data_IF_339665929225
#
_entry.id   IF_339665929225
#
_cell.length_a   1.000
_cell.length_b   1.000
_cell.length_c   1.000
_cell.angle_alpha   90.00
_cell.angle_beta   90.00
_cell.angle_gamma   90.00
#
_symmetry.space_group_name_H-M   'P 1'
#
loop_
_entity.id
_entity.type
_entity.pdbx_description
1 polymer ?
#
# COMPACT_ATOMS: atom_id res chain seq x y z
N UNK A 1 12.17 0.40 -42.90
CA UNK A 1 10.92 1.17 -41.93
C UNK A 1 10.20 -0.47 -41.86
N UNK A 2 10.42 -1.07 -40.64
CA UNK A 2 9.77 -1.64 -39.60
C UNK A 2 8.43 -1.57 -39.64
N UNK A 3 7.84 -2.25 -39.80
CA UNK A 3 5.99 -1.59 -38.88
C UNK A 3 6.32 -2.56 -37.75
N UNK A 4 6.37 -1.09 -36.72
CA UNK A 4 6.35 -1.63 -35.44
C UNK A 4 4.88 -2.39 -35.47
N UNK A 5 5.24 -3.20 -34.78
CA UNK A 5 3.81 -4.48 -35.16
C UNK A 5 3.11 -3.95 -33.22
N UNK A 6 2.46 -2.86 -33.70
CA UNK A 6 1.19 -2.73 -32.23
C UNK A 6 0.95 -3.89 -31.79
N UNK A 7 1.32 -4.77 -30.61
CA UNK A 7 0.13 -5.74 -30.05
C UNK A 7 -0.47 -5.28 -29.32
N UNK A 8 -2.08 -5.71 -30.28
CA UNK A 8 -3.34 -5.29 -29.72
C UNK A 8 -3.51 -5.87 -28.11
N UNK A 9 -4.18 -4.70 -27.75
CA UNK A 9 -4.19 -4.93 -26.48
C UNK A 9 -5.24 -5.85 -26.11
N UNK A 10 -4.79 -7.13 -24.83
CA UNK A 10 -5.44 -8.08 -24.68
C UNK A 10 -6.76 -7.74 -23.55
N UNK A 11 -7.67 -8.71 -24.14
CA UNK A 11 -9.14 -8.81 -23.61
C UNK A 11 -8.95 -9.45 -22.29
N UNK A 12 -8.28 -9.30 -21.12
CA UNK A 12 -8.03 -10.12 -19.71
C UNK A 12 -9.51 -9.45 -18.99
N UNK A 13 -9.64 -10.53 -18.43
CA UNK A 13 -11.01 -10.76 -17.47
C UNK A 13 -10.32 -10.05 -16.61
N UNK A 14 -10.66 -8.69 -15.57
CA UNK A 14 -9.94 -8.17 -14.61
C UNK A 14 -11.18 -8.77 -13.19
N UNK A 15 -12.08 -9.09 -14.03
CA UNK A 15 -12.88 -10.18 -12.39
C UNK A 15 -11.71 -10.85 -11.59
N UNK A 16 -12.23 -10.11 -10.50
CA UNK A 16 -11.54 -10.71 -8.87
C UNK A 16 -12.49 -10.98 -7.21
N UNK A 17 -13.21 -11.93 -7.65
CA UNK A 17 -14.18 -12.62 -6.49
C UNK A 17 -13.72 -13.75 -5.91
N UNK A 18 -13.42 -13.52 -4.44
CA UNK A 18 -12.86 -14.85 -3.45
C UNK A 18 -14.03 -15.54 -3.69
N UNK A 19 -13.85 -16.71 -3.05
CA UNK A 19 -14.45 -18.37 -2.74
C UNK A 19 -15.69 -17.67 -1.70
N UNK A 20 -14.97 -16.76 -0.95
CA UNK A 20 -15.28 -16.87 0.41
C UNK A 20 -16.31 -15.22 0.73
N UNK A 21 -17.64 -15.29 1.29
CA UNK A 21 -18.76 -14.44 1.72
C UNK A 21 -17.65 -13.23 2.68
N UNK A 22 -17.41 -12.84 3.12
CA UNK A 22 -16.86 -12.26 3.87
C UNK A 22 -14.89 -11.81 4.26
N UNK A 23 -14.45 -12.67 3.69
CA UNK A 23 -13.31 -12.56 3.06
C UNK A 23 -11.94 -12.62 2.07
N UNK A 24 -11.89 -11.26 1.98
CA UNK A 24 -10.51 -11.39 0.64
C UNK A 24 -9.55 -12.58 1.04
N UNK A 25 -9.12 -12.94 -0.33
CA UNK A 25 -7.69 -14.05 -0.85
C UNK A 25 -6.93 -13.32 -1.40
N UNK A 26 -5.85 -13.96 -1.10
CA UNK A 26 -4.67 -13.83 -1.97
C UNK A 26 -4.93 -14.22 -3.40
N UNK A 27 -4.31 -13.56 -4.67
CA UNK A 27 -4.53 -13.53 -5.74
C UNK A 27 -3.82 -14.82 -6.11
N UNK A 28 -4.41 -15.79 -6.68
CA UNK A 28 -3.82 -17.10 -7.36
C UNK A 28 -4.81 -18.14 -6.62
N UNK A 29 -5.66 -18.02 -5.46
CA UNK A 29 -5.75 -19.04 -4.42
C UNK A 29 -6.84 -19.39 -5.37
N UNK A 30 -7.39 -20.53 -5.05
CA UNK A 30 -8.43 -22.04 -6.21
C UNK A 30 -9.65 -21.21 -5.62
N UNK A 31 -10.38 -21.07 -6.40
CA UNK A 31 -12.14 -20.85 -6.51
C UNK A 31 -12.01 -19.66 -6.94
N UNK A 32 -11.21 -18.63 -6.65
CA UNK A 32 -11.62 -17.14 -7.32
C UNK A 32 -12.43 -17.51 -8.31
N UNK A 33 -13.03 -15.93 -8.34
CA UNK A 33 -13.63 -15.63 -9.79
C UNK A 33 -13.00 -15.02 -10.81
N UNK A 34 -12.84 -15.24 -11.94
CA UNK A 34 -12.20 -14.32 -12.90
C UNK A 34 -10.52 -14.25 -12.63
N UNK A 35 -10.26 -13.85 -13.41
CA UNK A 35 -8.43 -13.74 -13.43
C UNK A 35 -7.76 -12.68 -13.30
N UNK A 36 -8.13 -11.46 -12.96
CA UNK A 36 -7.47 -10.32 -12.05
C UNK A 36 -7.51 -10.27 -10.82
N UNK A 37 -7.04 -9.41 -10.42
CA UNK A 37 -6.55 -9.37 -8.94
C UNK A 37 -6.69 -7.98 -8.45
N UNK A 38 -6.51 -7.34 -7.38
CA UNK A 38 -6.78 -5.84 -6.57
C UNK A 38 -5.82 -5.88 -5.97
N UNK A 39 -5.09 -4.74 -5.71
CA UNK A 39 -3.90 -4.35 -5.20
C UNK A 39 -4.48 -2.99 -4.07
N UNK A 40 -4.27 -3.12 -2.97
CA UNK A 40 -4.66 -2.15 -1.79
C UNK A 40 -3.24 -1.87 -1.57
N UNK A 41 -3.34 -0.50 -1.44
CA UNK A 41 -2.12 0.38 -0.84
C UNK A 41 -1.94 0.38 0.67
N UNK A 42 -0.85 -0.39 1.44
CA UNK A 42 -0.71 -0.39 3.12
C UNK A 42 0.57 0.52 3.59
N UNK A 43 0.32 1.00 4.33
CA UNK A 43 1.42 1.35 5.42
C UNK A 43 1.10 1.08 6.37
N UNK A 44 1.93 0.89 7.32
CA UNK A 44 2.07 0.47 9.18
C UNK A 44 3.17 0.65 9.88
N UNK A 45 3.06 0.80 11.06
CA UNK A 45 4.06 0.80 11.91
C UNK A 45 3.54 0.79 13.31
N UNK A 46 4.55 -0.17 13.81
CA UNK A 46 4.26 -0.92 15.55
C UNK A 46 5.39 -0.77 16.35
N UNK A 47 4.85 -0.56 17.83
CA UNK A 47 5.82 -0.70 18.81
C UNK A 47 5.51 -1.97 19.56
N UNK A 48 6.41 -2.12 20.57
CA UNK A 48 6.58 -3.24 21.64
C UNK A 48 7.70 -3.08 23.01
N UNK A 49 7.39 -3.37 23.86
CA UNK A 49 8.44 -2.76 25.33
C UNK A 49 9.32 -4.01 24.49
N UNK A 50 10.94 -4.27 24.32
CA UNK A 50 11.45 -5.14 25.18
C UNK A 50 11.81 -5.84 25.83
N UNK A 51 11.79 -7.04 25.73
CA UNK A 51 12.24 -8.00 26.06
C UNK A 51 13.79 -8.54 26.29
N UNK A 52 13.88 -9.30 27.32
CA UNK A 52 15.18 -10.39 27.27
C UNK A 52 15.42 -11.05 26.09
N UNK A 53 14.79 -11.64 25.04
CA UNK A 53 14.53 -12.13 23.89
C UNK A 53 14.41 -11.53 22.81
N UNK A 54 15.46 -11.65 22.02
CA UNK A 54 15.44 -10.62 21.09
C UNK A 54 15.00 -11.42 19.56
N UNK A 55 15.00 -12.37 19.84
CA UNK A 55 14.35 -12.92 18.37
C UNK A 55 12.73 -12.73 18.82
N UNK A 56 12.39 -13.05 20.02
CA UNK A 56 10.90 -12.82 20.59
C UNK A 56 10.21 -11.60 20.32
N UNK A 57 10.97 -10.49 20.35
CA UNK A 57 10.83 -9.01 20.35
C UNK A 57 10.56 -8.74 18.80
N UNK A 58 11.80 -8.95 17.95
CA UNK A 58 11.85 -8.94 16.36
C UNK A 58 10.69 -9.56 15.97
N UNK A 59 10.54 -10.69 16.31
CA UNK A 59 8.72 -11.69 16.05
C UNK A 59 7.70 -10.64 16.47
N UNK A 60 7.32 -10.32 16.99
CA UNK A 60 6.18 -10.07 18.12
C UNK A 60 6.03 -8.01 17.60
N UNK A 61 7.18 -7.56 17.33
CA UNK A 61 7.37 -6.14 16.66
C UNK A 61 6.76 -6.17 15.26
N UNK A 62 6.95 -7.60 14.22
CA UNK A 62 6.93 -7.80 13.04
C UNK A 62 4.82 -8.15 13.24
N UNK A 63 4.87 -8.32 13.81
CA UNK A 63 3.21 -9.44 13.90
C UNK A 63 2.42 -7.81 13.99
N UNK A 64 2.63 -7.42 15.00
CA UNK A 64 2.31 -6.16 15.65
C UNK A 64 1.97 -5.45 14.63
N UNK A 65 2.94 -4.83 13.59
CA UNK A 65 3.20 -4.12 12.69
C UNK A 65 1.98 -4.24 10.95
N UNK A 66 1.98 -5.60 11.11
CA UNK A 66 1.26 -6.49 10.27
C UNK A 66 -0.37 -6.35 10.50
N UNK A 67 -0.74 -6.28 12.05
CA UNK A 67 -1.90 -6.06 12.91
C UNK A 67 -2.67 -4.79 12.68
N UNK A 68 -1.50 -3.71 13.15
CA UNK A 68 -2.09 -2.53 13.46
C UNK A 68 -2.65 -1.38 12.38
N UNK A 69 -1.77 -1.23 11.48
CA UNK A 69 -2.78 -0.55 10.03
C UNK A 69 -2.97 -1.15 9.11
N UNK A 70 -1.83 -2.32 8.64
CA UNK A 70 -1.91 -3.41 7.49
C UNK A 70 -2.89 -4.11 7.37
N UNK A 71 -3.84 -4.19 8.68
CA UNK A 71 -4.52 -5.32 8.44
C UNK A 71 -4.29 -6.64 7.59
N UNK A 72 -3.33 -7.23 7.72
CA UNK A 72 -3.04 -8.20 7.22
C UNK A 72 -2.12 -9.52 8.06
N UNK A 73 -2.16 -9.05 9.48
CA UNK A 73 -1.38 -9.75 10.03
C UNK A 73 -1.46 -11.15 10.12
N UNK A 74 -2.63 -11.53 9.66
CA UNK A 74 -2.64 -13.62 9.86
C UNK A 74 -2.69 -14.05 8.43
N UNK A 75 -1.86 -13.57 7.52
CA UNK A 75 -1.43 -14.47 6.55
C UNK A 75 -0.19 -14.45 6.25
N UNK A 76 -0.12 -15.99 5.38
CA UNK A 76 1.01 -16.24 4.86
C UNK A 76 2.10 -15.27 3.69
N UNK A 77 2.38 -13.90 3.92
CA UNK A 77 3.37 -13.00 2.98
C UNK A 77 3.96 -13.42 1.77
N UNK A 78 3.52 -13.36 0.74
CA UNK A 78 5.06 -13.77 -0.53
C UNK A 78 4.96 -12.72 -1.54
N UNK A 79 6.30 -12.30 -0.96
CA UNK A 79 6.59 -11.33 -1.15
C UNK A 79 7.23 -11.18 -3.16
N UNK A 80 6.18 -10.33 -3.93
CA UNK A 80 7.04 -10.17 -5.05
C UNK A 80 7.48 -8.69 -5.47
N UNK A 81 8.29 -8.76 -6.84
CA UNK A 81 8.71 -7.61 -7.55
C UNK A 81 8.11 -6.40 -7.78
N UNK A 82 6.92 -5.61 -7.15
CA UNK A 82 6.37 -4.72 -7.10
C UNK A 82 5.41 -4.21 -8.31
N UNK A 83 5.20 -4.93 -8.77
CA UNK A 83 4.33 -4.53 -9.95
C UNK A 83 2.26 -4.44 -9.87
N UNK A 84 1.65 -3.77 -10.59
CA UNK A 84 0.10 -3.77 -10.77
C UNK A 84 -0.12 -4.41 -12.46
N UNK A 85 0.07 -5.15 -12.80
CA UNK A 85 0.36 -5.84 -14.20
C UNK A 85 -1.72 -5.46 -14.93
N UNK A 86 -1.53 -5.47 -16.06
CA UNK A 86 -2.69 -4.85 -17.46
C UNK A 86 -4.13 -6.48 -16.21
N UNK A 87 -3.85 -7.15 -15.82
CA UNK A 87 -4.89 -8.21 -15.33
C UNK A 87 -5.52 -7.44 -13.73
N UNK A 88 -4.72 -6.50 -13.27
CA UNK A 88 -4.66 -5.56 -11.80
C UNK A 88 -5.32 -4.77 -12.12
N UNK A 89 -6.07 -4.21 -10.79
CA UNK A 89 -6.78 -3.00 -10.64
C UNK A 89 -6.27 -2.89 -9.17
N UNK A 90 -6.57 -1.14 -9.05
CA UNK A 90 -6.10 -0.48 -7.71
C UNK A 90 -7.47 -0.04 -6.53
N UNK A 91 -7.53 -0.87 -5.32
CA UNK A 91 -8.79 -0.54 -4.96
C UNK A 91 -8.33 1.09 -4.34
N UNK A 92 -9.78 1.92 -4.13
CA UNK A 92 -9.74 3.40 -4.49
C UNK A 92 -9.25 3.99 -5.49
N UNK A 93 -8.97 3.70 -6.38
CA UNK A 93 -7.98 4.15 -7.80
C UNK A 93 -9.20 3.69 -8.72
N UNK A 94 -9.16 2.46 -9.18
CA UNK A 94 -9.61 2.27 -10.30
C UNK A 94 -11.28 1.16 -9.65
N UNK A 95 -11.08 0.90 -8.87
CA UNK A 95 -12.98 0.11 -7.78
C UNK A 95 -12.96 0.94 -6.57
N UNK A 96 -13.96 1.25 -6.72
CA UNK A 96 -14.78 2.03 -5.44
C UNK A 96 -13.65 3.50 -5.13
N UNK A 97 -13.93 4.03 -6.10
CA UNK A 97 -12.44 5.49 -6.41
C UNK A 97 -12.97 6.32 -5.19
N UNK A 98 -11.96 7.05 -4.23
CA UNK A 98 -12.04 7.48 -2.94
C UNK A 98 -12.44 9.16 -3.60
N UNK A 99 -13.31 9.78 -2.71
CA UNK A 99 -14.35 11.08 -3.26
C UNK A 99 -12.90 11.97 -3.39
N UNK A 100 -12.29 12.15 -2.79
CA UNK A 100 -11.28 13.47 -3.47
C UNK A 100 -10.46 12.89 -4.45
N UNK A 101 -10.57 11.79 -4.80
CA UNK A 101 -9.60 11.57 -6.46
C UNK A 101 -10.92 11.92 -7.35
N UNK A 102 -12.34 11.40 -7.65
CA UNK A 102 -13.01 11.46 -8.69
C UNK A 102 -13.30 13.28 -8.38
N UNK A 103 -13.71 13.88 -7.36
CA UNK A 103 -13.79 14.98 -7.13
C UNK A 103 -12.51 15.96 -7.29
N UNK A 104 -11.78 15.72 -7.56
CA UNK A 104 -10.02 15.94 -8.18
C UNK A 104 -9.93 17.15 -6.98
N UNK A 105 -10.58 16.89 -5.74
CA UNK A 105 -9.97 17.80 -4.34
C UNK A 105 -8.21 17.52 -4.54
N UNK A 106 -7.90 16.59 -4.35
CA UNK A 106 -6.31 16.82 -4.38
C UNK A 106 -5.42 17.19 -5.26
N UNK A 107 -4.40 17.86 -4.63
CA UNK A 107 -3.58 18.63 -5.68
C UNK A 107 -1.79 17.52 -5.51
N UNK A 108 -1.26 17.98 -6.46
CA UNK A 108 0.21 17.55 -6.61
C UNK A 108 1.25 18.10 -5.62
N UNK A 109 1.83 17.62 -4.85
CA UNK A 109 2.66 17.49 -3.71
C UNK A 109 4.05 17.63 -4.58
N UNK A 110 4.27 17.32 -5.38
CA UNK A 110 5.78 17.05 -5.95
C UNK A 110 5.49 17.27 -7.76
N UNK A 111 6.23 17.64 -8.46
CA UNK A 111 6.32 17.37 -10.60
C UNK A 111 7.80 16.80 -10.54
N UNK A 112 7.97 15.99 -11.35
CA UNK A 112 8.95 15.46 -11.49
C UNK A 112 9.26 14.96 -13.08
N UNK A 113 10.18 15.64 -14.01
CA UNK A 113 10.39 15.56 -15.23
C UNK A 113 10.61 13.87 -15.91
N UNK A 114 10.13 13.39 -16.80
CA UNK A 114 9.79 11.66 -16.87
C UNK A 114 11.14 12.04 -17.93
N UNK A 115 11.98 10.87 -18.55
CA UNK A 115 12.88 10.82 -19.67
C UNK A 115 12.28 11.41 -20.86
N UNK A 116 10.85 11.13 -21.26
CA UNK A 116 10.98 12.06 -22.80
C UNK A 116 10.41 14.01 -22.53
N UNK A 117 11.09 14.21 -21.04
CA UNK A 117 10.59 15.44 -20.85
C UNK A 117 9.39 16.04 -20.23
N UNK A 118 7.81 14.97 -20.47
CA UNK A 118 6.70 15.37 -19.72
C UNK A 118 6.86 15.30 -18.27
N UNK A 119 5.78 15.58 -17.73
CA UNK A 119 5.78 16.01 -16.37
C UNK A 119 4.90 14.85 -15.61
N UNK A 120 5.13 14.35 -14.67
CA UNK A 120 4.73 13.27 -14.06
C UNK A 120 4.46 14.09 -12.69
N UNK A 121 3.13 14.26 -12.42
CA UNK A 121 2.64 14.96 -10.74
C UNK A 121 2.73 13.45 -9.94
N UNK A 122 2.90 14.13 -8.61
CA UNK A 122 3.17 12.92 -7.98
C UNK A 122 2.42 13.90 -6.21
N UNK A 123 1.18 13.15 -6.00
CA UNK A 123 0.22 13.16 -5.18
C UNK A 123 0.57 12.39 -3.42
N UNK A 124 -0.27 12.92 -2.81
CA UNK A 124 -0.34 12.02 -1.94
C UNK A 124 -1.38 10.86 -1.57
N UNK A 125 -0.53 9.68 -1.04
CA UNK A 125 -1.46 8.41 -1.26
C UNK A 125 -2.58 8.65 -0.17
N UNK A 126 -2.59 9.39 0.79
CA UNK A 126 -3.43 9.06 1.78
C UNK A 126 -5.15 8.62 1.42
N UNK A 127 -5.64 8.90 0.10
CA UNK A 127 -6.93 8.76 -0.40
C UNK A 127 -6.72 6.98 -0.63
N UNK A 128 -5.84 6.56 -1.14
CA UNK A 128 -5.70 5.17 -1.33
C UNK A 128 -5.66 4.36 -0.61
N UNK A 129 -4.76 4.77 0.84
CA UNK A 129 -4.37 4.36 2.33
C UNK A 129 -5.66 4.30 3.46
N UNK A 130 -6.92 5.45 3.14
CA UNK A 130 -8.08 5.75 3.48
C UNK A 130 -8.83 4.64 2.76
N UNK A 131 -8.75 4.12 1.50
CA UNK A 131 -10.14 3.02 1.41
C UNK A 131 -8.84 1.92 1.34
N UNK A 132 -8.37 1.46 1.53
CA UNK A 132 -7.81 -0.07 2.43
C UNK A 132 -8.07 -0.29 3.76
N UNK A 133 -8.33 1.31 4.18
CA UNK A 133 -9.01 0.89 5.92
C UNK A 133 -10.50 0.50 5.48
N UNK A 134 -11.05 1.34 4.66
CA UNK A 134 -12.67 1.41 4.40
C UNK A 134 -12.74 -0.31 3.79
N UNK A 135 -11.86 -1.09 3.19
CA UNK A 135 -11.76 -2.50 2.35
C UNK A 135 -11.75 -3.47 3.69
N UNK A 136 -10.41 -3.23 4.17
CA UNK A 136 -10.22 -4.22 5.46
C UNK A 136 -10.83 -4.22 6.81
N UNK A 137 -11.43 -2.29 7.49
CA UNK A 137 -11.53 -2.57 8.47
C UNK A 137 -10.18 -2.21 9.62
N UNK A 138 -10.37 -2.63 11.01
CA UNK A 138 -9.45 -2.12 11.74
C UNK A 138 -9.17 -3.43 12.65
N UNK A 139 -8.16 -3.44 13.60
CA UNK A 139 -8.15 -4.78 14.41
C UNK A 139 -9.56 -4.54 15.33
N UNK A 140 -10.05 -3.57 15.64
CA UNK A 140 -11.85 -3.91 16.06
C UNK A 140 -12.53 -3.68 15.43
N UNK A 141 -12.21 -3.25 14.42
CA UNK A 141 -13.97 -2.95 13.68
C UNK A 141 -13.48 -3.74 12.51
N UNK A 142 -13.16 -5.06 12.51
CA UNK A 142 -12.93 -5.73 10.97
C UNK A 142 -14.12 -5.42 9.80
N UNK A 143 -13.30 -5.98 8.27
CA UNK A 143 -14.63 -5.95 7.39
C UNK A 143 -14.22 -6.91 6.70
N UNK A 144 -13.84 -6.87 5.22
CA UNK A 144 -13.25 -7.68 4.32
C UNK A 144 -12.19 -8.29 4.69
N UNK A 145 -11.36 -8.40 5.59
CA UNK A 145 -9.79 -8.72 5.92
C UNK A 145 -9.46 -9.70 4.81
N UNK A 146 -8.41 -10.22 4.53
CA UNK A 146 -7.67 -11.47 4.27
C UNK A 146 -7.87 -12.48 4.82
N UNK A 147 -7.88 -14.04 4.10
CA UNK A 147 -8.51 -15.15 5.03
C UNK A 147 -7.33 -15.51 5.89
N UNK A 148 -7.31 -15.46 7.36
CA UNK A 148 -6.55 -15.94 8.14
C UNK A 148 -5.96 -17.30 7.91
N UNK A 149 -4.19 -17.40 7.54
CA UNK A 149 -3.82 -18.36 6.85
C UNK A 149 -3.71 -18.16 5.53
N UNK A 150 -4.11 -17.42 4.63
CA UNK A 150 -4.24 -17.06 3.57
C UNK A 150 -2.93 -17.04 3.08
N UNK A 151 -2.29 -17.72 1.17
CA UNK A 151 -0.60 -17.38 0.79
C UNK A 151 -0.83 -15.87 0.65
N UNK A 152 -0.92 -14.82 0.13
CA UNK A 152 -1.20 -13.86 -0.22
C UNK A 152 0.11 -13.47 -0.49
N UNK A 153 0.49 -12.87 -2.10
CA UNK A 153 1.36 -12.76 -2.75
C UNK A 153 1.10 -10.48 -2.25
N UNK A 154 2.29 -10.06 -1.96
CA UNK A 154 2.31 -8.90 -1.68
C UNK A 154 3.64 -8.13 -2.29
N UNK A 155 3.74 -7.35 -2.78
CA UNK A 155 4.71 -5.95 -3.18
C UNK A 155 5.04 -5.50 -1.21
N UNK A 156 6.46 -5.66 -0.87
CA UNK A 156 6.20 -5.54 0.52
C UNK A 156 7.93 -4.72 0.76
N UNK A 157 7.92 -4.20 2.09
CA UNK A 157 9.64 -3.88 2.43
C UNK A 157 9.24 -3.35 3.95
N UNK A 158 10.22 -4.02 5.01
CA UNK A 158 10.23 -3.42 6.12
C UNK A 158 11.37 -3.21 7.03
N UNK A 159 11.11 -2.63 8.13
CA UNK A 159 12.42 -2.61 8.74
C UNK A 159 12.09 -2.54 10.28
N UNK A 160 13.07 -3.43 11.30
CA UNK A 160 12.53 -3.38 12.39
C UNK A 160 14.29 -3.18 13.36
N UNK A 161 13.68 -1.95 14.67
CA UNK A 161 15.12 -1.40 15.40
C UNK A 161 14.84 -1.24 16.31
N UNK A 162 15.56 -0.98 17.69
CA UNK A 162 15.53 -1.10 18.98
C UNK A 162 16.26 0.13 19.61
N UNK A 163 15.11 0.66 20.18
CA UNK A 163 15.44 2.20 20.83
C UNK A 163 16.36 1.89 22.21
N UNK A 164 17.72 2.23 22.54
CA UNK A 164 18.32 1.54 23.85
C UNK A 164 17.52 2.58 25.13
N UNK A 165 17.43 1.68 26.56
CA UNK A 165 17.03 2.37 27.69
C UNK A 165 17.93 3.51 28.05
N UNK A 166 18.75 3.61 27.78
CA UNK A 166 20.05 4.24 28.27
C UNK A 166 20.25 5.50 27.37
N UNK A 167 20.57 6.30 27.72
CA UNK A 167 21.08 7.67 27.04
C UNK A 167 22.47 7.90 26.42
N UNK A 168 22.99 7.20 25.79
CA UNK A 168 24.25 6.66 25.10
C UNK A 168 23.75 6.67 23.16
N UNK A 169 25.54 6.62 23.02
CA UNK A 169 25.42 6.99 21.59
C UNK A 169 24.79 5.68 20.92
N UNK A 170 23.96 5.69 19.81
CA UNK A 170 23.41 4.24 18.99
C UNK A 170 23.86 3.19 18.25
N UNK A 171 24.01 2.23 18.45
CA UNK A 171 25.02 1.13 18.04
C UNK A 171 24.22 0.84 16.66
N UNK A 172 25.07 0.33 15.76
CA UNK A 172 24.25 -0.65 14.77
C UNK A 172 23.14 -1.16 14.94
N UNK A 173 21.97 -0.48 14.21
CA UNK A 173 21.01 -1.50 14.46
C UNK A 173 19.63 -0.54 15.14
N UNK A 174 20.87 0.23 16.17
CA UNK A 174 19.58 0.91 16.81
C UNK A 174 19.20 1.91 16.19
N UNK A 175 18.24 2.86 16.50
CA UNK A 175 17.51 4.19 16.10
C UNK A 175 16.60 4.02 17.42
N UNK A 176 16.11 6.03 16.80
CA UNK A 176 14.90 6.74 17.66
C UNK A 176 13.79 6.36 17.07
N UNK A 177 13.52 5.94 15.71
CA UNK A 177 12.34 5.49 15.12
C UNK A 177 12.59 4.81 13.58
N UNK A 178 11.46 4.22 13.09
CA UNK A 178 11.48 3.73 12.02
C UNK A 178 10.21 3.88 10.86
N UNK A 179 10.66 3.86 9.38
CA UNK A 179 9.75 4.47 8.84
C UNK A 179 10.03 3.54 7.55
N UNK A 180 8.27 3.91 6.52
CA UNK A 180 8.44 3.54 5.58
C UNK A 180 8.01 3.96 4.32
N UNK A 181 7.46 3.80 2.83
CA UNK A 181 7.14 4.08 2.17
C UNK A 181 6.69 3.18 1.43
N UNK A 182 5.40 3.53 0.78
CA UNK A 182 4.95 3.09 -0.37
C UNK A 182 4.19 4.13 -1.49
N UNK A 183 5.06 3.59 -2.68
CA UNK A 183 4.75 4.66 -4.12
C UNK A 183 4.01 3.23 -5.07
N UNK A 184 2.69 4.03 -5.84
CA UNK A 184 2.41 3.61 -6.69
C UNK A 184 2.29 4.30 -7.84
N UNK A 185 2.48 4.38 -9.21
CA UNK A 185 2.91 4.87 -10.40
C UNK A 185 1.83 4.20 -11.44
N UNK A 186 0.85 4.71 -12.39
CA UNK A 186 -0.25 4.34 -13.01
C UNK A 186 0.32 4.82 -14.49
N UNK A 187 0.68 3.49 -15.07
CA UNK A 187 1.04 3.86 -16.28
C UNK A 187 0.13 4.32 -17.12
N UNK A 188 0.77 5.12 -18.04
CA UNK A 188 0.02 6.01 -19.41
C UNK A 188 -0.92 5.27 -20.27
N UNK A 189 -0.22 4.05 -20.67
CA UNK A 189 -0.44 2.79 -21.33
C UNK A 189 -0.85 1.61 -20.02
N UNK A 190 -1.79 1.40 -19.27
CA UNK A 190 -2.24 0.07 -18.84
C UNK A 190 -2.99 -0.99 -19.67
N UNK A 191 -3.17 -0.60 -21.17
CA UNK A 191 -3.49 -1.52 -21.61
C UNK A 191 -2.38 -2.31 -22.08
N UNK A 192 -1.15 -1.63 -21.94
CA UNK A 192 0.30 -2.55 -22.09
C UNK A 192 1.23 -2.49 -21.84
N UNK A 193 1.50 -1.76 -20.25
CA UNK A 193 2.29 -1.78 -19.24
C UNK A 193 1.85 -1.74 -17.97
N UNK A 194 2.81 -2.46 -17.39
CA UNK A 194 2.24 -2.62 -15.69
C UNK A 194 2.50 -1.40 -15.19
N UNK A 195 1.44 -1.15 -14.26
CA UNK A 195 1.79 0.08 -12.41
C UNK A 195 2.35 -0.56 -12.11
N UNK A 196 3.42 0.12 -11.45
CA UNK A 196 4.83 0.04 -10.77
C UNK A 196 4.53 0.57 -9.36
N UNK A 197 4.81 -0.06 -8.36
CA UNK A 197 4.89 -0.10 -7.04
C UNK A 197 6.58 -0.02 -6.49
N UNK A 198 6.99 1.37 -5.72
CA UNK A 198 7.91 0.98 -5.20
C UNK A 198 8.10 1.54 -4.00
N UNK A 199 8.62 0.40 -2.78
CA UNK A 199 8.74 0.36 -1.56
C UNK A 199 9.92 1.10 -0.53
N UNK A 200 9.90 1.81 0.30
CA UNK A 200 11.30 2.20 0.67
C UNK A 200 10.79 1.69 2.64
N UNK A 201 12.06 1.56 3.69
CA UNK A 201 12.06 1.45 4.33
C UNK A 201 13.25 1.95 5.14
N UNK A 202 13.51 2.85 6.43
CA UNK A 202 14.69 2.76 7.02
C UNK A 202 14.82 3.47 8.44
N UNK A 203 15.98 3.56 9.46
CA UNK A 203 16.12 3.84 10.48
C UNK A 203 16.17 5.45 10.28
N UNK A 204 15.79 6.52 11.49
CA UNK A 204 15.71 7.63 11.87
C UNK A 204 16.73 7.58 13.38
N UNK A 205 17.98 7.90 13.28
CA UNK A 205 19.41 7.57 13.92
C UNK A 205 19.73 9.11 14.55
N UNK A 206 18.58 10.10 13.79
CA UNK A 206 19.38 11.83 14.27
C UNK A 206 19.04 12.31 15.66
N UNK A 207 17.63 12.51 15.99
CA UNK A 207 17.15 12.22 17.19
C UNK A 207 15.64 11.85 17.72
N UNK A 208 15.19 12.23 18.47
CA UNK A 208 14.17 11.67 19.45
C UNK A 208 12.54 12.66 19.00
N UNK A 209 12.50 13.69 18.02
CA UNK A 209 11.71 14.47 17.04
C UNK A 209 10.77 13.95 16.01
N UNK A 210 10.22 13.88 16.79
CA UNK A 210 8.60 13.15 15.65
C UNK A 210 8.64 14.19 14.21
N UNK A 211 8.81 15.62 14.97
CA UNK A 211 8.53 16.63 13.83
C UNK A 211 9.82 16.76 12.54
N UNK A 212 10.70 16.32 13.27
CA UNK A 212 12.30 16.19 12.31
C UNK A 212 12.08 14.80 11.40
N UNK A 213 11.89 13.95 11.84
CA UNK A 213 11.96 12.89 10.84
C UNK A 213 10.60 13.06 9.84
N UNK A 214 9.87 14.26 9.94
CA UNK A 214 8.55 14.13 9.27
C UNK A 214 9.13 14.59 8.29
N UNK A 215 9.73 16.06 8.48
CA UNK A 215 10.62 16.85 7.75
C UNK A 215 10.91 15.75 6.71
N UNK A 216 12.08 15.10 7.40
CA UNK A 216 12.86 14.17 6.26
C UNK A 216 12.07 13.42 5.60
N UNK A 217 10.88 12.99 6.00
CA UNK A 217 10.05 12.01 5.10
C UNK A 217 9.56 12.87 3.49
N UNK A 218 8.69 14.40 4.01
CA UNK A 218 8.37 14.77 3.17
C UNK A 218 9.37 15.51 2.37
N UNK A 219 11.00 15.39 2.45
CA UNK A 219 11.71 15.44 1.62
C UNK A 219 11.96 14.53 0.48
N UNK A 220 12.23 13.51 1.17
CA UNK A 220 12.34 12.13 1.05
C UNK A 220 11.40 11.50 0.06
N UNK A 221 10.60 12.21 -0.19
CA UNK A 221 9.22 11.94 -1.36
C UNK A 221 10.00 12.02 -2.67
N UNK A 222 11.00 12.95 -2.44
CA UNK A 222 11.71 13.45 -3.99
C UNK A 222 12.57 12.12 -4.46
N UNK A 223 13.40 11.68 -3.60
CA UNK A 223 13.78 10.54 -3.78
C UNK A 223 13.00 8.89 -4.34
N UNK A 224 12.16 8.91 -3.36
CA UNK A 224 10.83 7.59 -4.29
C UNK A 224 10.26 8.33 -5.53
N UNK A 225 10.26 9.52 -5.72
CA UNK A 225 9.91 10.26 -6.88
C UNK A 225 10.18 9.70 -8.04
N UNK A 226 12.32 10.52 -7.99
CA UNK A 226 13.29 9.88 -8.84
C UNK A 226 13.52 8.49 -9.12
N UNK A 227 13.19 7.58 -8.22
CA UNK A 227 13.44 5.92 -8.53
C UNK A 227 12.06 5.68 -9.41
N UNK A 228 10.78 6.25 -9.09
CA UNK A 228 10.12 5.77 -9.99
C UNK A 228 10.48 6.05 -11.94
N UNK A 229 10.87 7.49 -12.01
CA UNK A 229 11.31 7.79 -13.24
C UNK A 229 12.07 7.02 -13.86
N UNK A 230 12.80 6.85 -12.97
CA UNK A 230 14.33 5.84 -13.27
C UNK A 230 14.02 4.58 -14.05
N UNK A 231 13.39 3.58 -12.58
CA UNK A 231 12.30 2.60 -13.19
C UNK A 231 11.46 2.71 -14.73
N UNK A 232 10.74 3.85 -14.58
CA UNK A 232 10.33 3.83 -16.24
C UNK A 232 10.95 4.25 -17.37
N UNK A 233 12.17 4.74 -16.89
CA UNK A 233 13.44 4.82 -18.25
C UNK A 233 13.99 3.56 -18.54
N UNK A 234 14.31 3.25 -17.49
CA UNK A 234 14.58 1.50 -17.49
C UNK A 234 13.77 0.75 -18.31
N UNK A 235 12.54 0.73 -18.14
CA UNK A 235 11.24 -0.25 -18.60
C UNK A 235 10.41 0.44 -19.81
N UNK A 236 11.43 1.47 -20.20
CA UNK A 236 10.59 2.39 -21.47
C UNK A 236 9.07 2.93 -20.99
N UNK A 237 8.44 2.96 -19.84
CA UNK A 237 7.28 3.08 -19.58
C UNK A 237 7.27 4.44 -18.78
N UNK A 238 6.08 5.35 -19.64
CA UNK A 238 5.81 7.16 -19.18
C UNK A 238 4.47 6.46 -17.90
N UNK A 239 4.44 7.18 -16.65
CA UNK A 239 3.14 7.06 -15.99
C UNK A 239 2.52 8.79 -16.41
N UNK A 240 1.50 8.47 -16.07
CA UNK A 240 0.38 9.21 -15.79
C UNK A 240 0.39 9.98 -14.50
N UNK A 241 0.37 9.48 -13.43
CA UNK A 241 0.55 10.18 -11.83
C UNK A 241 1.27 9.01 -11.29
N UNK A 242 1.50 9.45 -9.91
CA UNK A 242 2.21 8.61 -8.81
C UNK A 242 1.62 9.37 -7.49
N UNK A 243 1.18 8.46 -7.00
CA UNK A 243 0.65 8.34 -5.23
C UNK A 243 1.91 7.62 -4.25
N UNK A 244 2.37 8.50 -3.34
CA UNK A 244 3.24 8.66 -2.27
C UNK A 244 2.60 8.58 -1.25
N UNK A 245 3.00 7.43 -0.47
CA UNK A 245 2.38 7.31 1.07
C UNK A 245 3.54 7.26 2.22
N UNK A 246 3.83 7.39 3.71
CA UNK A 246 4.55 6.57 4.52
C UNK A 246 3.55 6.91 5.64
N UNK A 247 4.46 5.91 6.58
CA UNK A 247 4.30 5.74 7.98
C UNK A 247 5.36 5.96 8.91
N UNK A 248 5.50 6.30 9.93
CA UNK A 248 6.83 6.42 10.64
C UNK A 248 6.30 6.65 12.16
N UNK A 249 7.56 6.25 13.06
CA UNK A 249 7.16 6.44 14.33
C UNK A 249 8.27 6.61 15.59
N UNK A 250 8.45 7.48 16.35
CA UNK A 250 9.57 7.62 17.19
C UNK A 250 9.22 6.24 18.17
N UNK A 251 10.73 5.37 18.74
CA UNK A 251 10.29 4.19 19.73
C UNK A 251 10.27 5.19 21.31
N UNK A 252 9.62 4.90 22.01
CA UNK A 252 10.55 4.77 23.78
C UNK A 252 11.68 5.03 24.11
N UNK A 253 12.42 4.84 24.78
CA UNK A 253 13.39 4.14 25.36
C UNK A 253 12.65 2.73 25.68
N UNK A 254 13.92 2.01 25.25
CA UNK A 254 13.48 0.53 25.65
C UNK A 254 12.40 -0.04 24.72
N UNK A 255 12.31 -0.02 23.72
CA UNK A 255 11.08 -0.15 22.89
C UNK A 255 11.95 -0.47 21.65
N UNK A 256 10.99 -1.61 20.63
CA UNK A 256 11.43 -2.09 19.43
C UNK A 256 10.50 -1.63 18.90
N UNK A 257 10.35 -0.98 17.42
CA UNK A 257 9.98 -0.43 16.98
C UNK A 257 9.86 -1.26 14.69
N UNK A 258 8.71 -1.50 14.19
CA UNK A 258 8.51 -2.26 13.71
C UNK A 258 8.03 -1.37 11.92
N UNK A 259 8.47 -0.96 10.95
CA UNK A 259 8.13 -0.23 9.74
C UNK A 259 7.70 -0.99 8.35
N UNK A 260 6.34 -1.21 8.02
CA UNK A 260 5.94 -2.25 6.90
C UNK A 260 5.04 -1.50 6.28
N UNK A 261 5.72 -1.69 4.74
CA UNK A 261 5.11 -1.25 3.72
C UNK A 261 4.42 -2.30 2.55
N UNK A 262 3.33 -2.09 2.43
CA UNK A 262 2.63 -3.77 1.83
C UNK A 262 1.79 -3.16 0.69
N UNK A 263 2.01 -3.73 -0.50
CA UNK A 263 0.26 -4.16 -1.49
C UNK A 263 0.12 -5.44 -1.42
N UNK A 264 -0.93 -5.75 -0.29
CA UNK A 264 -1.29 -7.37 -1.42
C UNK A 264 -2.18 -7.35 -2.17
N UNK A 265 -2.12 -8.13 -3.12
CA UNK A 265 -2.77 -8.86 -4.51
C UNK A 265 -3.87 -9.38 -4.22
N UNK A 266 -5.18 -8.85 -3.81
CA UNK A 266 -6.41 -9.67 -3.22
C UNK A 266 -7.49 -10.18 -4.33
N UNK A 267 -8.29 -11.33 -4.57
CA UNK A 267 -9.85 -11.32 -4.88
C UNK A 267 -10.69 -11.29 -3.50
N UNK A 268 -11.33 -10.22 -4.10
CA UNK A 268 -12.50 -8.97 -3.64
C UNK A 268 -13.60 -10.18 -2.35
N UNK A 269 -13.97 -10.63 -1.17
CA UNK A 269 -15.13 -11.16 -0.53
C UNK A 269 -16.06 -10.84 -1.61
N UNK A 270 -16.97 -11.94 -1.75
CA UNK A 270 -18.19 -11.59 -2.09
C UNK A 270 -19.27 -10.45 -1.62
N UNK A 271 -19.46 -10.43 -0.30
CA UNK A 271 -20.06 -9.73 0.20
C UNK A 271 -19.64 -8.05 0.11
N UNK A 272 -18.04 -7.84 -0.29
CA UNK A 272 -18.08 -6.53 -0.93
C UNK A 272 -18.00 -6.05 -2.16
N UNK A 273 -18.96 -7.51 -2.87
CA UNK A 273 -18.83 -6.76 -4.29
C UNK A 273 -20.02 -6.52 -4.51
N UNK A 274 -21.06 -5.45 -5.64
CA UNK A 274 -22.04 -4.84 -5.00
C UNK A 274 -22.98 -6.18 -5.97
N UNK A 275 -24.15 -6.11 -5.79
CA UNK A 275 -25.16 -7.58 -6.49
C UNK A 275 -25.13 -7.04 -7.86
N UNK A 276 -25.11 -5.88 -8.75
CA UNK A 276 -24.79 -5.84 -9.75
C UNK A 276 -23.97 -6.18 -10.52
N UNK A 277 -22.59 -6.99 -9.85
CA UNK A 277 -21.53 -7.79 -10.10
C UNK A 277 -20.16 -6.76 -9.65
N UNK A 278 -19.45 -7.34 -10.29
CA UNK A 278 -17.81 -6.78 -9.91
C UNK A 278 -17.48 -5.81 -10.51
N UNK A 279 -18.04 -5.38 -11.81
CA UNK A 279 -17.77 -3.87 -13.07
C UNK A 279 -17.96 -3.20 -12.59
N UNK A 280 -19.27 -3.05 -11.64
CA UNK A 280 -20.01 -2.20 -11.15
C UNK A 280 -19.18 -1.05 -10.01
N UNK A 281 -18.49 -1.89 -9.13
CA UNK A 281 -17.32 -1.25 -8.37
C UNK A 281 -16.25 0.18 -9.21
N UNK A 282 -16.49 -0.12 -10.35
CA UNK A 282 -15.45 0.90 -11.18
C UNK A 282 -16.10 2.73 -11.59
N UNK A 283 -17.56 2.20 -11.50
CA UNK A 283 -18.43 3.49 -11.22
C UNK A 283 -19.10 4.06 -10.47
N UNK A 284 -18.55 3.29 -9.31
CA UNK A 284 -18.79 4.09 -7.86
C UNK A 284 -17.77 4.82 -7.10
N UNK A 285 -18.00 5.56 -6.74
CA UNK A 285 -16.98 6.04 -5.34
C UNK A 285 -17.12 5.16 -4.18
N UNK A 286 -16.05 5.21 -3.19
CA UNK A 286 -16.11 4.46 -1.74
C UNK A 286 -17.44 5.16 -1.60
N UNK A 287 -17.49 6.13 -1.15
CA UNK A 287 -18.78 6.76 -0.37
C UNK A 287 -19.75 5.95 -0.65
N UNK A 288 -20.35 5.85 -1.84
CA UNK A 288 -21.32 4.66 -2.75
C UNK A 288 -21.15 3.33 -2.06
N UNK A 289 -20.52 2.64 -2.14
CA UNK A 289 -19.84 1.29 -1.88
C UNK A 289 -20.03 1.54 -0.07
N UNK A 290 -19.50 2.13 0.01
CA UNK A 290 -20.07 2.40 1.75
C UNK A 290 -21.41 1.98 2.24
N UNK A 291 -21.99 3.13 1.42
CA UNK A 291 -23.96 3.05 1.57
C UNK A 291 -24.05 1.91 0.98
N UNK A 292 -23.64 1.05 0.12
CA UNK A 292 -24.19 0.21 -0.63
C UNK A 292 -24.21 -1.07 -0.07
N UNK A 293 -22.90 -1.20 1.19
CA UNK A 293 -22.73 -2.21 1.88
C UNK A 293 -22.52 -1.99 3.33
N UNK A 294 -23.62 -1.12 3.46
CA UNK A 294 -24.15 -0.56 4.76
C UNK A 294 -23.36 -0.31 5.97
N UNK A 295 -22.49 0.02 5.25
CA UNK A 295 -21.53 0.49 6.57
C UNK A 295 -20.87 1.61 6.70
N UNK A 296 -20.83 1.61 8.20
CA UNK A 296 -19.83 3.66 8.74
C UNK A 296 -18.68 3.76 8.26
N UNK A 297 -18.20 4.91 7.80
CA UNK A 297 -17.06 4.95 7.49
C UNK A 297 -15.81 5.47 8.67
N UNK A 298 -14.95 3.86 8.70
CA UNK A 298 -13.96 4.34 9.73
C UNK A 298 -13.03 5.38 9.84
N UNK A 299 -12.51 6.12 8.54
CA UNK A 299 -11.82 7.04 8.74
C UNK A 299 -12.68 8.04 9.35
N UNK A 300 -13.52 8.38 9.08
CA UNK A 300 -14.73 9.54 9.44
C UNK A 300 -14.70 9.01 11.33
N UNK A 301 -14.83 8.16 11.61
CA UNK A 301 -14.80 7.46 13.51
C UNK A 301 -13.59 7.96 13.66
N UNK A 302 -12.23 7.47 13.15
CA UNK A 302 -10.96 7.86 13.49
C UNK A 302 -10.50 9.12 13.92
N UNK A 303 -11.09 9.59 12.93
CA UNK A 303 -10.72 11.38 12.62
C UNK A 303 -11.53 12.17 14.01
N UNK A 304 -12.67 11.61 14.68
CA UNK A 304 -13.03 11.86 16.45
C UNK A 304 -12.53 11.79 17.48
#
# INVERSE_FOLDING_TARGET
MEKERRVRAPRIDKTAISPYENYCDGYGAPGAQGNGYVSVLKVSVGTVEKTDDFLLDGIVSYDRAEINDAYVGQINMLTASSFCGIAGQVWGHDLAAHNDIIDKKIKPVLEIDQYDGSKLHVYDAKPLLEAGIELFGTEKERRFTLLPGAHTICANKGVTAYRPKEDRPLKEGEAYGVWCFIALSLSADRDNCADLFIEDAGLWTKNDSAEDLKAFLEEHRKSVAWSVVSCGQDSHVLFERTYVGFAYTIMKPGEIGTSLTCAPYVSLARNAVPSTGFNSLNKISLKEWLKDRELTSLVEKIKK
#
